data_IF_768362591699
#
_entry.id   IF_768362591699
#
_cell.length_a   1.000
_cell.length_b   1.000
_cell.length_c   1.000
_cell.angle_alpha   90.00
_cell.angle_beta   90.00
_cell.angle_gamma   90.00
#
_symmetry.space_group_name_H-M   'P 1'
#
loop_
_entity.id
_entity.type
_entity.pdbx_description
1 polymer ?
#
# COMPACT_ATOMS: atom_id res chain seq x y z
N UNK A 1 -3.90 7.00 17.39
CA UNK A 1 -2.75 5.34 17.02
C UNK A 1 -4.29 4.75 15.97
N UNK A 2 -3.39 4.68 14.65
CA UNK A 2 -4.53 4.08 13.81
C UNK A 2 -4.72 2.50 13.60
N UNK A 3 -5.46 1.60 13.75
CA UNK A 3 -5.18 0.23 13.94
C UNK A 3 -5.85 -0.09 12.44
N UNK A 4 -5.33 -0.53 11.03
CA UNK A 4 -5.62 -0.98 10.24
C UNK A 4 -5.33 -2.56 9.62
N UNK A 5 -6.37 -3.18 8.87
CA UNK A 5 -6.07 -4.27 8.25
C UNK A 5 -6.24 -4.53 6.71
N UNK A 6 -5.91 -4.86 6.19
CA UNK A 6 -5.69 -4.95 4.51
C UNK A 6 -6.31 -5.65 3.79
N UNK A 7 -7.29 -5.65 3.08
CA UNK A 7 -7.88 -7.36 2.55
C UNK A 7 -7.08 -6.62 0.55
N UNK A 8 -6.92 -8.03 0.22
CA UNK A 8 -6.46 -7.87 -0.90
C UNK A 8 -7.07 -8.75 -1.96
N UNK A 9 -8.29 -9.08 -1.80
CA UNK A 9 -9.37 -9.58 -2.39
C UNK A 9 -10.78 -9.69 -2.17
N UNK A 10 -10.97 -8.17 -2.03
CA UNK A 10 -12.83 -7.26 -2.23
C UNK A 10 -13.02 -7.57 -0.77
N UNK A 11 -12.36 -7.73 -0.17
CA UNK A 11 -12.83 -7.90 1.58
C UNK A 11 -13.71 -9.07 2.13
N UNK A 12 -13.36 -10.11 1.25
CA UNK A 12 -13.56 -11.73 1.82
C UNK A 12 -12.22 -12.13 2.68
N UNK A 13 -10.96 -11.71 2.77
CA UNK A 13 -9.68 -12.31 3.60
C UNK A 13 -9.11 -10.77 4.04
N UNK A 14 -8.34 -10.87 5.30
CA UNK A 14 -8.14 -9.32 5.79
C UNK A 14 -6.71 -10.23 6.60
N UNK A 15 -5.43 -9.54 6.00
CA UNK A 15 -4.26 -10.13 6.46
C UNK A 15 -3.82 -9.27 8.09
N UNK A 16 -3.10 -9.51 8.54
CA UNK A 16 -2.78 -8.96 9.98
C UNK A 16 -3.49 -7.76 10.45
N UNK A 17 -3.17 -7.31 11.80
CA UNK A 17 -3.24 -5.87 11.92
C UNK A 17 -2.34 -5.53 12.54
N UNK A 18 -1.71 -4.48 11.60
CA UNK A 18 -1.34 -2.72 11.59
C UNK A 18 -1.56 -2.19 12.55
N UNK A 19 -0.69 -2.18 13.41
CA UNK A 19 -0.79 -0.17 14.30
C UNK A 19 0.24 0.76 13.81
N UNK A 20 -0.66 1.65 13.34
CA UNK A 20 0.20 3.16 12.74
C UNK A 20 0.00 4.07 13.92
N UNK A 21 1.09 4.79 14.35
CA UNK A 21 1.34 5.83 15.14
C UNK A 21 2.31 7.13 14.34
N UNK A 22 1.32 7.96 14.73
CA UNK A 22 1.80 9.14 14.05
C UNK A 22 3.64 9.47 13.91
N UNK A 23 4.22 9.28 14.94
CA UNK A 23 5.75 9.17 14.17
C UNK A 23 6.52 8.41 13.50
N UNK A 24 5.64 7.90 12.97
CA UNK A 24 6.08 7.24 11.42
C UNK A 24 5.99 8.11 10.70
N UNK A 25 7.40 8.97 10.32
CA UNK A 25 7.56 10.10 9.24
C UNK A 25 7.13 9.23 8.02
N UNK A 26 6.15 8.97 7.86
CA UNK A 26 5.19 8.68 6.09
C UNK A 26 6.12 10.10 5.15
N UNK A 27 7.04 9.64 3.79
CA UNK A 27 6.89 10.93 3.17
C UNK A 27 5.60 11.12 3.03
N UNK A 28 5.61 12.32 2.37
CA UNK A 28 4.22 12.93 1.53
C UNK A 28 4.00 12.10 -0.04
N UNK A 29 3.20 11.44 -0.38
CA UNK A 29 3.55 11.14 -1.53
C UNK A 29 3.91 12.28 -2.45
N UNK A 30 4.30 11.71 -3.66
CA UNK A 30 5.02 12.44 -4.95
C UNK A 30 3.90 13.06 -5.89
N UNK A 31 2.99 11.73 -5.66
CA UNK A 31 1.61 11.89 -6.96
C UNK A 31 0.32 11.90 -6.02
N UNK A 32 -0.99 12.03 -6.78
CA UNK A 32 -2.10 11.66 -6.42
C UNK A 32 -2.65 10.67 -7.36
N UNK A 33 -1.84 10.20 -8.69
CA UNK A 33 -1.79 9.35 -9.35
C UNK A 33 -1.58 8.28 -9.15
N UNK A 34 -1.96 6.71 -8.90
CA UNK A 34 -1.80 5.65 -8.35
C UNK A 34 -0.51 5.04 -9.65
N UNK A 35 0.56 4.61 -9.52
CA UNK A 35 1.14 4.56 -7.73
C UNK A 35 1.70 5.65 -7.51
N UNK A 36 1.29 5.77 -6.06
CA UNK A 36 1.39 7.37 -5.59
C UNK A 36 3.17 7.35 -5.50
N UNK A 37 3.99 6.42 -5.48
CA UNK A 37 5.37 5.96 -5.08
C UNK A 37 5.66 4.88 -6.41
N UNK A 38 7.19 5.21 -7.06
CA UNK A 38 7.63 4.01 -7.62
C UNK A 38 7.93 2.79 -7.13
N UNK A 39 7.23 2.37 -6.15
CA UNK A 39 7.46 1.08 -5.72
C UNK A 39 7.11 -0.25 -6.46
N UNK A 40 8.53 -0.98 -6.52
CA UNK A 40 8.61 -2.09 -7.39
C UNK A 40 7.85 -2.77 -7.76
N UNK A 41 6.52 -3.22 -6.84
CA UNK A 41 5.46 -3.73 -6.99
C UNK A 41 4.18 -3.21 -7.49
N UNK A 42 4.61 -1.59 -7.80
CA UNK A 42 3.51 -1.20 -8.34
C UNK A 42 4.01 -0.58 -9.55
N UNK A 43 5.03 0.16 -9.70
CA UNK A 43 5.68 0.60 -11.04
C UNK A 43 6.09 -0.62 -12.05
N UNK A 44 5.71 -1.82 -11.61
CA UNK A 44 5.72 -2.80 -12.67
C UNK A 44 4.59 -2.58 -13.70
N UNK A 45 4.69 -2.20 -14.85
CA UNK A 45 3.55 -2.57 -16.00
C UNK A 45 2.79 -4.20 -15.22
N UNK A 46 1.58 -3.85 -15.26
CA UNK A 46 1.05 -5.73 -15.44
C UNK A 46 0.93 -6.16 -16.70
N UNK A 47 1.92 -6.79 -17.49
CA UNK A 47 2.05 -6.94 -18.69
C UNK A 47 3.55 -7.45 -19.19
N UNK A 48 4.13 -8.11 -18.68
CA UNK A 48 5.74 -8.86 -19.10
C UNK A 48 6.33 -9.40 -17.49
N UNK A 49 5.60 -10.55 -17.32
CA UNK A 49 6.48 -11.93 -16.96
C UNK A 49 7.13 -12.44 -18.32
N UNK A 50 8.13 -13.62 -18.22
CA UNK A 50 7.95 -14.74 -19.14
C UNK A 50 6.95 -15.06 -19.46
#
# INVERSE_FOLDING_TARGET
>A
MLTLRVSRDGGRTWGERTVVRVRDRLVPPHSSVWPPCACPRCGRPDGQGP
#
